data_IF_380581273814
#
_entry.id   IF_380581273814
#
_cell.length_a   1.000
_cell.length_b   1.000
_cell.length_c   1.000
_cell.angle_alpha   90.00
_cell.angle_beta   90.00
_cell.angle_gamma   90.00
#
_symmetry.space_group_name_H-M   'P 1'
#
loop_
_entity.id
_entity.type
_entity.pdbx_description
1 polymer ?
#
# COMPACT_ATOMS: atom_id res chain seq x y z
N UNK A 1 -11.25 19.68 -12.40
CA UNK A 1 -11.90 18.89 -11.54
C UNK A 1 -12.55 17.69 -12.36
N UNK A 2 -12.62 16.58 -11.61
CA UNK A 2 -13.88 15.85 -12.43
C UNK A 2 -15.59 16.05 -12.00
N UNK A 3 -16.06 16.12 -12.94
CA UNK A 3 -17.82 16.21 -12.76
C UNK A 3 -18.25 14.99 -12.21
N UNK A 4 -18.19 14.40 -11.06
CA UNK A 4 -18.50 12.97 -10.77
C UNK A 4 -18.78 13.39 -9.36
N UNK A 5 -19.98 12.65 -8.72
CA UNK A 5 -19.76 12.30 -7.35
C UNK A 5 -18.87 11.79 -6.88
N UNK A 6 -18.44 12.16 -5.91
CA UNK A 6 -17.47 10.96 -4.56
C UNK A 6 -18.16 10.98 -3.59
N UNK A 7 -18.23 9.46 -3.46
CA UNK A 7 -18.44 8.68 -1.78
C UNK A 7 -17.07 8.27 -1.19
N UNK A 8 -17.05 8.76 0.09
CA UNK A 8 -15.88 8.35 1.17
C UNK A 8 -16.17 7.44 1.97
N UNK A 9 -15.82 6.09 2.01
CA UNK A 9 -16.10 5.03 2.92
C UNK A 9 -16.52 3.82 2.58
N UNK A 10 -16.77 3.08 3.02
CA UNK A 10 -17.03 1.65 2.29
C UNK A 10 -18.77 1.47 2.25
N UNK A 11 -18.82 0.32 1.08
CA UNK A 11 -20.20 0.35 1.35
C UNK A 11 -21.15 -0.83 2.18
N UNK A 12 -20.29 -2.05 2.93
CA UNK A 12 -20.97 -2.51 3.64
C UNK A 12 -20.43 -4.00 3.10
N UNK A 13 -19.80 -4.18 2.72
CA UNK A 13 -19.42 -5.27 1.64
C UNK A 13 -19.91 -5.46 0.03
N UNK A 14 -20.11 -6.51 -0.19
CA UNK A 14 -20.49 -6.72 -2.03
C UNK A 14 -22.12 -6.62 -1.65
N UNK A 15 -22.86 -7.29 -0.72
CA UNK A 15 -24.52 -6.64 -0.49
C UNK A 15 -24.56 -5.30 -0.84
N UNK A 16 -24.02 -4.54 0.21
CA UNK A 16 -24.20 -3.15 0.14
C UNK A 16 -23.50 -2.40 -0.93
N UNK A 17 -22.78 -3.17 -1.65
CA UNK A 17 -21.93 -2.24 -2.89
C UNK A 17 -23.18 -2.67 -3.90
N UNK A 18 -23.73 -3.93 -4.01
CA UNK A 18 -24.96 -4.29 -5.08
C UNK A 18 -25.99 -3.45 -4.86
N UNK A 19 -26.44 -3.15 -3.70
CA UNK A 19 -27.72 -2.35 -3.33
C UNK A 19 -27.62 -0.80 -3.65
N UNK A 20 -26.50 -0.31 -3.85
CA UNK A 20 -25.81 0.80 -4.14
C UNK A 20 -25.76 1.22 -5.63
N UNK A 21 -24.95 0.18 -6.20
CA UNK A 21 -25.12 -0.52 -8.00
C UNK A 21 -26.99 0.23 -8.38
N UNK A 22 -27.68 -0.59 -7.82
CA UNK A 22 -29.00 -0.60 -8.12
C UNK A 22 -30.06 0.58 -7.87
N UNK A 23 -29.51 1.15 -6.58
CA UNK A 23 -29.92 2.27 -6.51
C UNK A 23 -29.76 3.59 -7.14
N UNK A 24 -28.42 3.76 -7.39
CA UNK A 24 -27.85 4.71 -8.61
C UNK A 24 -28.10 4.26 -9.94
N UNK A 25 -28.69 3.24 -10.10
CA UNK A 25 -28.39 3.13 -11.72
C UNK A 25 -27.03 3.16 -12.57
N UNK A 26 -26.26 2.53 -11.73
CA UNK A 26 -24.83 2.27 -12.12
C UNK A 26 -25.08 1.10 -13.43
N UNK A 27 -24.22 1.62 -14.54
CA UNK A 27 -24.27 0.69 -15.53
C UNK A 27 -23.09 -0.54 -15.95
N UNK A 28 -22.02 -0.13 -15.50
CA UNK A 28 -20.28 -0.34 -15.42
C UNK A 28 -19.81 -0.31 -13.89
N UNK A 29 -18.87 -1.24 -13.52
CA UNK A 29 -18.15 -1.13 -12.32
C UNK A 29 -16.89 -1.26 -12.72
N UNK A 30 -16.29 0.02 -12.63
CA UNK A 30 -14.49 -0.17 -12.75
C UNK A 30 -14.21 -0.47 -11.19
N UNK A 31 -13.17 -1.54 -11.43
CA UNK A 31 -11.96 -1.86 -10.34
C UNK A 31 -10.95 -1.61 -10.37
N UNK A 32 -10.36 -0.20 -9.99
CA UNK A 32 -8.69 0.78 -10.29
C UNK A 32 -8.93 0.85 -8.79
N UNK A 33 -9.03 -0.46 -8.10
CA UNK A 33 -8.56 -0.26 -6.32
C UNK A 33 -6.77 -0.70 -5.99
N UNK A 34 -6.12 -0.35 -5.53
CA UNK A 34 -4.51 -0.89 -4.90
C UNK A 34 -4.67 -2.65 -4.97
N UNK A 35 -3.43 -3.07 -5.93
CA UNK A 35 -3.40 -4.74 -6.36
C UNK A 35 -3.26 -5.78 -5.21
N UNK A 36 -3.46 -4.93 -3.97
CA UNK A 36 -3.28 -5.49 -2.45
C UNK A 36 -4.62 -5.22 -1.78
N UNK A 37 -5.37 -4.40 -2.37
CA UNK A 37 -6.86 -4.65 -2.08
C UNK A 37 -8.00 -5.47 -2.10
N UNK A 38 -7.24 -6.63 -2.00
CA UNK A 38 -7.88 -8.25 -2.41
C UNK A 38 -9.43 -8.15 -2.08
N UNK A 39 -9.68 -7.66 -0.93
CA UNK A 39 -11.11 -7.73 -0.14
C UNK A 39 -12.47 -6.90 -0.97
N UNK A 40 -11.56 -5.54 -1.06
CA UNK A 40 -12.52 -4.96 -2.07
C UNK A 40 -12.98 -5.30 -3.74
N UNK A 41 -11.97 -6.07 -3.93
CA UNK A 41 -11.72 -6.45 -5.69
C UNK A 41 -12.92 -7.79 -5.59
N UNK A 42 -12.66 -8.85 -4.63
CA UNK A 42 -13.31 -9.43 -4.70
C UNK A 42 -15.31 -8.86 -3.74
N UNK A 43 -15.25 -7.80 -3.50
CA UNK A 43 -16.43 -7.52 -3.07
C UNK A 43 -17.11 -7.11 -4.51
N UNK A 44 -16.29 -6.06 -5.03
CA UNK A 44 -16.48 -5.32 -6.58
C UNK A 44 -16.74 -6.50 -7.25
N UNK A 45 -16.34 -7.46 -7.66
CA UNK A 45 -16.64 -8.87 -8.46
C UNK A 45 -18.22 -9.63 -7.89
N UNK A 46 -18.17 -9.45 -6.51
CA UNK A 46 -19.56 -10.18 -5.92
C UNK A 46 -20.65 -9.44 -6.61
N UNK A 47 -20.48 -8.12 -5.99
CA UNK A 47 -21.62 -6.88 -5.88
C UNK A 47 -22.34 -6.98 -7.58
N UNK A 48 -21.58 -6.57 -8.34
CA UNK A 48 -21.44 -6.92 -9.83
C UNK A 48 -22.15 -8.13 -10.32
N UNK A 49 -21.88 -9.28 -9.90
CA UNK A 49 -22.87 -10.50 -10.32
C UNK A 49 -24.44 -10.26 -9.94
N UNK A 50 -24.24 -9.84 -8.52
CA UNK A 50 -25.45 -9.73 -7.63
C UNK A 50 -26.53 -8.69 -8.14
N UNK A 51 -25.57 -8.04 -9.09
CA UNK A 51 -26.56 -6.53 -9.40
C UNK A 51 -26.91 -6.99 -10.83
N UNK A 52 -26.39 -7.71 -11.83
CA UNK A 52 -26.18 -7.83 -12.69
C UNK A 52 -25.59 -6.62 -13.88
N UNK A 53 -24.70 -6.30 -13.79
CA UNK A 53 -23.61 -5.46 -14.07
C UNK A 53 -22.33 -5.40 -14.44
N UNK A 54 -21.88 -5.34 -15.63
CA UNK A 54 -20.53 -5.81 -15.84
C UNK A 54 -19.00 -4.73 -14.98
N UNK A 55 -18.20 -5.72 -14.37
CA UNK A 55 -17.19 -5.56 -13.63
C UNK A 55 -15.83 -5.53 -14.44
N UNK A 56 -15.29 -4.12 -14.91
CA UNK A 56 -14.30 -4.57 -15.28
C UNK A 56 -12.66 -3.82 -14.21
N UNK A 57 -11.75 -4.68 -14.43
CA UNK A 57 -10.66 -4.59 -13.03
C UNK A 57 -9.45 -3.72 -14.07
N UNK A 58 -8.83 -2.46 -13.48
CA UNK A 58 -7.86 -2.06 -13.88
C UNK A 58 -6.24 -3.18 -13.40
N UNK A 59 -5.65 -3.22 -13.93
CA UNK A 59 -4.34 -3.87 -13.11
C UNK A 59 -3.08 -3.30 -13.78
N UNK A 60 -2.59 -2.32 -12.97
CA UNK A 60 -1.01 -2.38 -13.05
C UNK A 60 -0.09 -3.46 -13.32
N UNK A 61 0.87 -3.76 -14.17
CA UNK A 61 1.79 -4.53 -13.76
C UNK A 61 2.59 -4.35 -12.60
N UNK A 62 2.54 -5.50 -12.04
CA UNK A 62 4.12 -5.09 -11.25
C UNK A 62 5.53 -5.17 -11.38
N UNK A 63 5.97 -3.73 -10.29
CA UNK A 63 7.60 -3.62 -10.67
C UNK A 63 8.35 -5.41 -10.66
N UNK A 64 9.57 -5.21 -11.98
CA UNK A 64 10.36 -6.44 -12.42
C UNK A 64 11.55 -6.10 -11.76
N UNK A 65 12.18 -6.82 -10.66
CA UNK A 65 13.63 -6.68 -10.38
C UNK A 65 14.24 -6.81 -11.53
N UNK A 66 15.42 -5.57 -11.05
CA UNK A 66 16.50 -5.90 -12.35
C UNK A 66 17.68 -6.31 -12.21
N UNK A 67 18.62 -6.61 -12.68
CA UNK A 67 20.23 -6.96 -12.47
C UNK A 67 20.99 -5.97 -11.41
N UNK A 68 21.03 -7.17 -10.15
CA UNK A 68 21.82 -6.29 -9.36
C UNK A 68 20.50 -5.98 -8.41
N UNK A 69 19.66 -6.01 -8.04
CA UNK A 69 18.42 -5.91 -7.52
C UNK A 69 18.59 -7.05 -6.39
N UNK A 70 18.62 -6.48 -5.06
CA UNK A 70 18.67 -7.95 -3.88
C UNK A 70 16.90 -8.07 -3.71
N UNK A 71 15.93 -8.28 -4.28
CA UNK A 71 14.56 -8.06 -4.17
C UNK A 71 13.83 -9.90 -3.01
N UNK A 72 13.80 -9.98 -2.03
CA UNK A 72 12.87 -10.92 -1.20
C UNK A 72 11.57 -10.84 -1.29
N UNK A 73 11.00 -11.49 -1.64
CA UNK A 73 9.56 -11.68 -1.25
C UNK A 73 8.90 -11.75 -0.35
N UNK A 74 8.09 -11.68 0.64
CA UNK A 74 8.22 -12.24 2.08
C UNK A 74 6.56 -12.90 1.98
N UNK A 75 6.06 -13.92 2.30
CA UNK A 75 4.59 -14.37 2.60
C UNK A 75 3.64 -13.58 3.56
N UNK A 76 4.13 -13.24 4.53
CA UNK A 76 3.57 -12.75 5.78
C UNK A 76 4.47 -11.79 6.90
N UNK A 77 3.97 -10.95 7.52
CA UNK A 77 4.98 -10.41 8.61
C UNK A 77 5.67 -11.11 9.49
N UNK A 78 5.10 -12.30 9.83
CA UNK A 78 6.09 -13.53 10.64
C UNK A 78 7.41 -13.53 9.69
N UNK A 79 6.97 -13.81 8.41
CA UNK A 79 8.27 -14.28 7.26
C UNK A 79 9.05 -13.03 6.82
N UNK A 80 8.37 -11.70 7.18
CA UNK A 80 9.07 -10.15 6.89
C UNK A 80 10.10 -10.18 8.29
N UNK A 81 9.72 -10.08 9.42
CA UNK A 81 10.26 -10.45 10.64
C UNK A 81 11.13 -10.71 10.73
N UNK A 82 11.66 -12.46 10.16
CA UNK A 82 13.12 -12.73 10.13
C UNK A 82 13.68 -12.19 8.95
N UNK A 83 13.26 -12.48 8.06
CA UNK A 83 13.71 -11.67 6.86
C UNK A 83 15.30 -10.14 7.36
N UNK A 84 14.13 -9.29 8.29
CA UNK A 84 14.66 -7.98 8.56
C UNK A 84 15.68 -7.94 10.05
N UNK A 85 15.71 -9.08 10.71
CA UNK A 85 17.24 -9.39 11.68
C UNK A 85 18.13 -8.73 11.27
N UNK A 86 19.06 -9.15 9.70
CA UNK A 86 20.41 -8.43 9.30
C UNK A 86 20.27 -7.62 9.31
N UNK A 87 18.94 -6.35 9.30
CA UNK A 87 19.26 -4.90 8.68
C UNK A 87 18.79 -4.04 10.51
N UNK A 88 19.42 -2.34 10.16
CA UNK A 88 19.05 -2.13 11.15
C UNK A 88 17.99 -0.71 11.41
N UNK A 89 18.06 -0.42 10.00
CA UNK A 89 17.20 1.16 9.66
C UNK A 89 16.38 0.80 8.45
N UNK A 90 15.48 -0.14 8.46
CA UNK A 90 14.50 -0.49 7.90
C UNK A 90 12.83 0.72 7.65
N UNK A 91 12.77 0.87 6.39
CA UNK A 91 11.82 1.66 5.45
C UNK A 91 10.47 0.84 5.07
N UNK A 92 9.65 1.05 6.35
CA UNK A 92 8.46 0.91 5.62
C UNK A 92 7.27 1.94 5.10
N UNK A 93 7.12 1.00 3.63
CA UNK A 93 5.83 1.83 3.06
C UNK A 93 4.72 0.99 2.79
N UNK A 94 4.03 0.04 3.50
CA UNK A 94 3.37 -0.49 3.79
C UNK A 94 2.01 0.10 4.27
N UNK A 95 1.95 1.93 4.00
CA UNK A 95 0.95 2.24 4.99
C UNK A 95 0.77 1.93 6.68
N UNK A 96 -0.35 1.76 6.99
CA UNK A 96 -0.62 2.06 8.24
C UNK A 96 -0.43 0.41 9.50
N UNK A 97 -0.03 -0.72 8.14
CA UNK A 97 0.27 -2.26 8.90
C UNK A 97 1.48 -2.32 10.22
N UNK A 98 2.38 -1.30 9.57
CA UNK A 98 3.75 -1.53 10.89
C UNK A 98 3.33 -0.79 12.05
N UNK A 99 2.30 0.40 12.25
CA UNK A 99 2.00 0.88 13.56
C UNK A 99 1.74 0.01 14.20
N UNK A 100 0.88 -1.09 14.21
CA UNK A 100 0.34 -2.01 15.43
C UNK A 100 1.81 -2.69 15.72
N UNK A 101 3.00 -2.73 15.20
CA UNK A 101 3.72 -3.61 15.59
C UNK A 101 4.96 -2.61 16.09
N UNK A 102 4.45 -1.46 16.49
CA UNK A 102 6.07 -0.54 16.77
C UNK A 102 6.44 -0.92 18.36
N UNK A 103 5.73 -1.67 19.06
CA UNK A 103 5.93 -1.70 20.76
C UNK A 103 6.96 -3.79 20.60
N UNK A 104 6.96 -3.99 19.17
CA UNK A 104 7.42 -5.18 18.98
C UNK A 104 9.18 -5.00 18.29
N UNK A 105 9.20 -3.47 18.32
CA UNK A 105 10.70 -3.34 17.65
C UNK A 105 12.06 -4.01 18.44
N UNK A 106 12.89 -4.72 17.58
CA UNK A 106 13.83 -4.86 18.29
C UNK A 106 15.12 -3.48 18.41
N UNK A 107 15.61 -3.78 20.03
CA UNK A 107 16.38 -3.13 20.52
C UNK A 107 17.70 -3.17 19.66
N UNK A 108 18.25 -3.47 18.66
CA UNK A 108 19.01 -3.58 17.40
C UNK A 108 18.54 -2.37 16.10
N UNK A 109 17.29 -2.43 15.97
CA UNK A 109 16.64 -1.56 14.85
C UNK A 109 16.04 -0.29 15.66
N UNK A 110 16.13 0.36 14.54
CA UNK A 110 15.39 1.82 14.47
C UNK A 110 14.52 2.31 13.26
N UNK A 111 12.98 2.07 13.12
CA UNK A 111 12.03 2.01 12.03
C UNK A 111 11.84 3.38 11.51
N UNK A 112 11.93 3.49 10.24
CA UNK A 112 11.11 4.58 9.69
C UNK A 112 9.75 3.47 9.01
N UNK A 113 8.69 4.26 9.34
CA UNK A 113 7.42 4.44 8.83
C UNK A 113 7.14 5.14 7.97
N UNK A 114 6.70 4.84 6.35
CA UNK A 114 5.85 6.39 5.61
C UNK A 114 4.02 5.67 5.72
N UNK A 115 3.36 6.63 6.34
CA UNK A 115 2.27 6.60 5.89
C UNK A 115 1.68 7.97 5.34
N UNK A 116 0.12 7.77 4.97
CA UNK A 116 -0.36 8.84 4.47
C UNK A 116 -0.70 9.96 5.14
N UNK A 117 -1.12 9.97 6.79
CA UNK A 117 -1.52 10.88 7.43
C UNK A 117 -0.13 10.36 8.49
N UNK A 118 0.32 11.71 9.82
CA UNK A 118 1.09 11.40 10.35
C UNK A 118 0.57 10.78 11.23
N UNK A 119 1.67 10.17 12.41
CA UNK A 119 1.39 9.00 13.24
C UNK A 119 2.28 9.63 14.45
N UNK A 120 2.09 9.66 15.65
CA UNK A 120 3.37 9.52 16.57
C UNK A 120 4.33 8.70 16.75
N UNK A 121 5.34 8.68 16.88
CA UNK A 121 6.57 7.79 16.93
C UNK A 121 6.65 7.21 18.27
N UNK A 122 7.89 6.92 18.21
CA UNK A 122 8.25 6.49 19.71
C UNK A 122 9.91 6.13 19.54
N UNK A 123 10.48 5.83 20.91
CA UNK A 123 12.23 5.93 20.87
C UNK A 123 12.77 4.96 19.71
N UNK A 124 12.22 3.97 18.94
CA UNK A 124 12.78 3.48 18.18
C UNK A 124 11.76 3.05 16.66
N UNK A 125 10.96 4.32 16.92
CA UNK A 125 10.24 4.50 15.54
C UNK A 125 10.12 5.88 14.88
N UNK A 126 9.98 6.34 14.45
CA UNK A 126 9.49 7.55 13.18
C UNK A 126 8.62 7.67 12.46
N UNK A 127 7.56 7.83 12.37
CA UNK A 127 6.48 8.07 11.31
C UNK A 127 6.57 9.24 10.14
N UNK A 128 6.49 9.02 8.88
CA UNK A 128 6.50 10.25 8.15
C UNK A 128 4.98 10.55 7.46
N UNK A 129 4.67 11.14 7.43
CA UNK A 129 3.07 11.46 6.83
C UNK A 129 3.29 11.81 5.20
N UNK A 130 3.29 11.03 4.62
CA UNK A 130 3.47 11.70 3.21
C UNK A 130 2.71 10.77 2.34
N UNK A 131 2.43 11.45 1.05
CA UNK A 131 1.48 11.24 0.00
C UNK A 131 2.38 11.25 -1.47
N UNK A 132 2.66 10.50 -2.36
CA UNK A 132 2.84 10.68 -3.59
C UNK A 132 2.35 11.36 -4.64
N UNK A 133 2.69 11.51 -5.48
CA UNK A 133 3.95 11.36 -6.71
C UNK A 133 5.67 11.38 -5.67
N UNK A 134 6.60 10.72 -5.66
CA UNK A 134 7.82 11.12 -5.02
C UNK A 134 8.37 11.10 -6.15
N UNK A 135 9.69 11.70 -5.91
CA UNK A 135 10.65 12.39 -6.43
C UNK A 135 12.35 11.44 -6.37
N UNK A 136 12.82 11.01 -7.31
CA UNK A 136 14.25 10.41 -7.18
C UNK A 136 14.88 10.91 -6.12
N UNK A 137 15.08 12.22 -6.21
CA UNK A 137 16.44 12.68 -5.38
C UNK A 137 15.50 13.29 -4.01
N UNK A 138 14.41 13.29 -3.61
CA UNK A 138 13.73 13.24 -2.23
C UNK A 138 14.11 11.86 -1.60
N UNK A 139 13.52 10.71 -2.52
CA UNK A 139 13.76 9.32 -2.22
C UNK A 139 15.82 9.00 -1.21
N UNK A 140 16.47 9.58 -2.58
CA UNK A 140 17.76 9.25 -1.93
C UNK A 140 18.07 10.15 -0.65
N UNK A 141 17.76 11.58 -0.61
CA UNK A 141 17.90 11.99 0.38
C UNK A 141 17.38 11.60 1.69
N UNK A 142 16.24 10.93 1.61
CA UNK A 142 15.63 10.25 2.60
C UNK A 142 16.33 9.27 3.35
N UNK A 143 16.97 8.12 2.09
CA UNK A 143 17.40 6.92 2.40
C UNK A 143 19.24 7.23 3.05
N UNK A 144 19.77 8.35 2.56
CA UNK A 144 21.32 8.84 3.08
C UNK A 144 20.82 9.79 4.84
N UNK A 145 19.75 10.16 4.77
CA UNK A 145 19.39 10.97 6.09
C UNK A 145 19.25 10.24 7.24
N UNK A 146 18.45 9.45 6.79
CA UNK A 146 17.94 7.91 7.56
C UNK A 146 18.52 6.83 7.81
N UNK A 147 19.59 6.78 7.08
CA UNK A 147 20.67 5.41 6.82
C UNK A 147 20.04 4.26 6.71
N UNK A 148 18.91 4.27 5.60
CA UNK A 148 18.25 3.50 5.46
C UNK A 148 18.75 2.09 5.19
N UNK A 149 18.58 0.83 5.35
CA UNK A 149 19.49 -0.61 5.03
C UNK A 149 18.49 -1.26 4.04
N UNK A 150 17.22 -1.19 4.66
CA UNK A 150 16.37 -2.56 3.94
C UNK A 150 15.02 -1.20 3.70
N UNK A 151 14.63 -1.88 2.13
CA UNK A 151 12.97 -1.05 2.01
C UNK A 151 12.29 -2.06 1.98
N UNK A 152 11.28 -2.17 2.95
CA UNK A 152 9.99 -3.04 2.85
C UNK A 152 8.99 -2.04 2.17
N UNK A 153 8.14 -3.04 0.75
CA UNK A 153 7.11 -2.22 0.05
C UNK A 153 6.59 -3.52 -0.30
N UNK A 154 4.83 -3.12 -0.56
CA UNK A 154 4.08 -3.38 -1.46
C UNK A 154 4.42 -3.43 -2.99
N UNK A 155 4.33 -4.67 -3.93
CA UNK A 155 4.79 -4.50 -5.19
C UNK A 155 3.67 -4.00 -5.98
N UNK A 156 3.54 -2.66 -6.05
CA UNK A 156 2.22 -1.68 -6.58
C UNK A 156 2.10 -1.69 -8.08
N UNK A 157 3.69 -1.50 -8.44
CA UNK A 157 3.73 -1.18 -10.16
C UNK A 157 3.54 0.09 -10.20
N UNK A 158 3.04 1.47 -9.49
CA UNK A 158 2.86 1.99 -9.60
C UNK A 158 4.12 3.35 -9.93
N UNK A 159 4.02 3.79 -11.13
CA UNK A 159 5.56 4.65 -11.01
C UNK A 159 5.28 6.27 -10.48
N UNK A 160 3.94 6.78 -9.85
CA UNK A 160 4.29 7.57 -8.76
C UNK A 160 5.21 7.17 -6.90
N UNK A 161 5.45 5.78 -7.27
CA UNK A 161 6.25 5.48 -5.45
C UNK A 161 7.26 4.64 -6.40
N UNK A 162 7.42 4.44 -7.64
CA UNK A 162 9.00 3.62 -8.15
C UNK A 162 10.27 4.02 -7.61
N UNK A 163 10.50 5.28 -7.52
CA UNK A 163 11.19 6.10 -7.57
C UNK A 163 11.83 5.89 -5.96
N UNK A 164 11.80 5.28 -5.06
CA UNK A 164 12.13 4.41 -3.95
C UNK A 164 12.51 3.45 -4.45
N UNK A 165 12.59 3.02 -5.52
CA UNK A 165 13.17 1.57 -5.81
C UNK A 165 14.65 1.71 -6.46
N UNK A 166 15.03 3.07 -6.90
CA UNK A 166 16.29 3.55 -7.91
C UNK A 166 16.71 3.89 -7.06
#
# INVERSE_FOLDING_TARGET
DLHCQVRVGGYGGAQGLAQYIREQRIDLLLDATHPYAAQISQNAALAAGLSGVLCWALRRPAWVAQTGDDWREVADWAHLVQALKPFHRPLFTLGREPLAHRDEIPESQFWTLRALDHYPGNERCDVIGARGPFLIDEERALFEQRRIDVLISKNSGSSATEPKLE
#
